data_IF_686314001789
#
_entry.id   IF_686314001789
#
_cell.length_a   1.000
_cell.length_b   1.000
_cell.length_c   1.000
_cell.angle_alpha   90.00
_cell.angle_beta   90.00
_cell.angle_gamma   90.00
#
_symmetry.space_group_name_H-M   'P 1'
#
loop_
_entity.id
_entity.type
_entity.pdbx_description
1 polymer ?
#
# COMPACT_ATOMS: atom_id res chain seq x y z
N UNK A 1 -15.50 10.67 -10.23
CA UNK A 1 -14.58 10.37 -8.61
C UNK A 1 -14.46 12.05 -8.17
N UNK A 2 -15.04 13.05 -8.63
CA UNK A 2 -15.09 14.35 -8.11
C UNK A 2 -16.22 14.40 -6.71
N UNK A 3 -17.18 13.45 -6.71
CA UNK A 3 -18.14 13.10 -5.38
C UNK A 3 -17.97 12.16 -4.38
N UNK A 4 -16.56 11.54 -4.82
CA UNK A 4 -16.16 10.31 -3.92
C UNK A 4 -15.61 10.70 -2.29
N UNK A 5 -16.80 10.60 -1.44
CA UNK A 5 -16.14 10.71 0.02
C UNK A 5 -14.97 10.69 0.87
N UNK A 6 -14.63 11.76 1.52
CA UNK A 6 -13.04 11.67 1.99
C UNK A 6 -12.81 10.32 2.47
N UNK A 7 -13.34 9.39 3.42
CA UNK A 7 -13.25 8.08 3.63
C UNK A 7 -12.60 7.10 2.78
N UNK A 8 -13.97 7.18 1.80
CA UNK A 8 -13.25 6.33 0.53
C UNK A 8 -12.36 6.66 -0.20
N UNK A 9 -11.92 8.47 -0.25
CA UNK A 9 -11.08 8.68 -1.06
C UNK A 9 -9.40 8.18 -0.81
N UNK A 10 -9.87 8.06 0.80
CA UNK A 10 -8.16 7.85 1.43
C UNK A 10 -8.17 6.53 1.42
N UNK A 11 -9.19 5.15 1.55
CA UNK A 11 -9.19 4.24 1.47
C UNK A 11 -8.41 3.64 -0.41
N UNK A 12 -9.09 4.08 -0.98
CA UNK A 12 -8.91 4.04 -2.39
C UNK A 12 -7.70 4.48 -2.83
N UNK A 13 -7.32 5.62 -2.38
CA UNK A 13 -5.64 5.93 -2.73
C UNK A 13 -4.66 5.35 -1.94
N UNK A 14 -4.97 4.84 -0.49
CA UNK A 14 -3.94 4.05 -0.07
C UNK A 14 -4.07 2.49 -0.93
N UNK A 15 -4.76 1.97 -1.45
CA UNK A 15 -4.78 0.67 -2.17
C UNK A 15 -3.99 1.09 -3.33
N UNK A 16 -4.64 2.26 -3.65
CA UNK A 16 -3.67 3.06 -5.25
C UNK A 16 -2.18 2.50 -5.10
N UNK A 17 -1.64 3.37 -3.94
CA UNK A 17 0.16 3.63 -3.35
C UNK A 17 0.19 1.42 -3.10
N UNK A 18 -0.58 1.34 -2.39
CA UNK A 18 0.18 -0.29 -1.91
C UNK A 18 -0.10 -1.07 -3.69
N UNK A 19 -0.83 -1.06 -4.41
CA UNK A 19 -0.83 -1.73 -5.49
C UNK A 19 0.72 -1.72 -6.46
N UNK A 20 0.60 0.00 -6.34
CA UNK A 20 1.92 0.46 -7.08
C UNK A 20 3.40 -0.26 -6.54
N UNK A 21 3.51 0.22 -5.17
CA UNK A 21 4.75 -0.45 -4.44
C UNK A 21 5.00 -1.94 -4.59
N UNK A 22 3.66 -2.78 -4.67
CA UNK A 22 3.95 -4.16 -4.39
C UNK A 22 4.16 -4.82 -5.77
N UNK A 23 3.82 -4.18 -6.93
CA UNK A 23 3.86 -4.19 -7.67
C UNK A 23 5.76 -4.06 -8.38
N UNK A 24 6.14 -2.51 -7.87
CA UNK A 24 7.33 -2.56 -7.63
C UNK A 24 8.43 -3.45 -7.51
N UNK A 25 7.92 -4.50 -6.36
CA UNK A 25 8.78 -5.06 -5.74
C UNK A 25 8.85 -6.59 -5.93
N UNK A 26 7.85 -6.86 -6.54
CA UNK A 26 7.46 -7.89 -6.98
C UNK A 26 8.32 -9.06 -7.93
N UNK A 27 8.25 -10.07 -7.83
CA UNK A 27 9.54 -10.70 -8.59
C UNK A 27 8.93 -11.31 -9.79
N UNK A 28 7.59 -11.15 -10.31
CA UNK A 28 7.34 -10.99 -11.92
C UNK A 28 7.48 -9.63 -12.73
N UNK A 29 8.05 -8.77 -11.78
CA UNK A 29 8.10 -7.18 -12.16
C UNK A 29 8.87 -7.60 -13.56
N UNK A 30 9.04 -5.97 -14.67
CA UNK A 30 9.60 -5.62 -15.57
C UNK A 30 10.00 -4.60 -15.27
N UNK A 31 10.28 -3.64 -16.41
CA UNK A 31 10.99 -2.19 -16.73
C UNK A 31 9.75 -1.64 -17.31
N UNK A 32 8.87 -2.36 -17.51
CA UNK A 32 7.64 -1.68 -18.24
C UNK A 32 6.81 -1.23 -16.59
N UNK A 33 6.65 -2.13 -15.68
CA UNK A 33 5.82 -2.14 -14.53
C UNK A 33 6.62 -0.99 -14.06
N UNK A 34 7.61 -1.64 -13.38
CA UNK A 34 8.90 -0.63 -12.91
C UNK A 34 8.49 0.89 -13.01
N UNK A 35 8.40 1.50 -14.55
CA UNK A 35 8.47 2.36 -14.95
C UNK A 35 6.87 3.42 -14.61
N UNK A 36 6.07 2.17 -14.54
CA UNK A 36 4.36 2.54 -14.79
C UNK A 36 4.48 2.68 -12.69
N UNK A 37 4.75 1.70 -11.98
CA UNK A 37 4.48 1.90 -10.48
C UNK A 37 5.27 2.94 -9.79
N UNK A 38 6.08 3.54 -10.28
CA UNK A 38 7.22 4.72 -9.50
C UNK A 38 6.87 5.65 -10.37
N UNK A 39 6.10 6.02 -11.58
CA UNK A 39 5.31 6.90 -11.88
C UNK A 39 3.78 7.23 -10.93
N UNK A 40 3.29 5.80 -10.46
CA UNK A 40 2.09 6.03 -9.77
C UNK A 40 2.29 6.44 -8.19
N UNK A 41 3.20 6.10 -7.53
CA UNK A 41 3.89 5.79 -6.25
C UNK A 41 4.21 8.01 -6.50
N UNK A 42 4.85 8.25 -7.28
CA UNK A 42 4.80 10.05 -7.25
C UNK A 42 4.11 10.76 -7.57
N UNK A 43 2.79 10.71 -8.34
CA UNK A 43 1.61 11.07 -8.69
C UNK A 43 0.46 10.72 -7.43
N UNK A 44 0.54 9.43 -6.59
CA UNK A 44 0.02 9.50 -5.18
C UNK A 44 0.09 10.72 -3.69
N UNK A 45 2.12 10.33 -3.91
CA UNK A 45 2.58 11.14 -2.95
C UNK A 45 2.12 12.56 -2.97
N UNK A 46 2.25 12.80 -4.26
CA UNK A 46 1.64 14.56 -4.81
C UNK A 46 0.58 14.45 -4.25
N UNK A 47 -0.27 13.82 -4.65
CA UNK A 47 -1.79 13.98 -4.89
C UNK A 47 -2.79 14.03 -3.83
N UNK A 48 -2.47 12.53 -3.17
CA UNK A 48 -3.28 12.14 -2.07
C UNK A 48 -4.59 13.21 -1.03
N UNK A 49 -3.24 14.01 -0.77
CA UNK A 49 -3.68 14.78 0.71
C UNK A 49 -4.98 15.56 0.00
N UNK A 50 -4.43 16.22 -0.79
CA UNK A 50 -5.04 17.21 -1.81
C UNK A 50 -6.22 17.04 -2.23
N UNK A 51 -6.84 15.45 -3.11
CA UNK A 51 -7.57 14.71 -3.29
C UNK A 51 -8.63 14.33 -2.11
N UNK A 52 -7.99 14.04 -1.01
CA UNK A 52 -8.85 14.09 -0.13
C UNK A 52 -9.56 15.50 0.20
N UNK A 53 -9.14 16.08 0.43
CA UNK A 53 -9.88 17.50 0.84
C UNK A 53 -10.56 18.37 -0.32
N UNK A 54 -10.86 17.63 -1.64
CA UNK A 54 -11.19 17.89 -2.34
C UNK A 54 -10.72 18.27 -3.84
N UNK A 55 -9.61 18.81 -3.84
CA UNK A 55 -8.90 19.61 -4.79
C UNK A 55 -9.13 18.93 -5.99
N UNK A 56 -9.48 19.17 -7.09
CA UNK A 56 -10.66 18.97 -8.48
C UNK A 56 -9.23 18.35 -9.54
N UNK A 57 -8.54 19.41 -9.63
CA UNK A 57 -6.98 18.86 -10.46
C UNK A 57 -5.83 16.96 -10.00
N UNK A 58 -6.44 17.19 -8.22
CA UNK A 58 -5.76 16.40 -7.49
C UNK A 58 -6.39 15.21 -7.34
N UNK A 59 -7.84 15.00 -7.88
CA UNK A 59 -8.71 14.06 -7.71
C UNK A 59 -8.78 13.41 -9.22
N UNK A 60 -8.30 14.29 -10.18
CA UNK A 60 -7.44 13.94 -11.77
C UNK A 60 -6.78 12.68 -11.98
N UNK A 61 -5.56 13.88 -11.27
CA UNK A 61 -4.09 13.43 -10.85
C UNK A 61 -4.22 11.75 -10.46
N UNK A 62 -5.19 11.87 -9.10
CA UNK A 62 -4.93 10.66 -8.74
C UNK A 62 -5.86 9.38 -9.61
N UNK A 63 -6.48 9.73 -10.43
CA UNK A 63 -7.43 8.92 -11.25
C UNK A 63 -6.77 8.31 -12.36
N UNK A 64 -5.69 8.94 -12.73
CA UNK A 64 -4.61 8.59 -13.55
C UNK A 64 -3.87 7.45 -12.76
N UNK A 65 -2.76 8.43 -11.80
CA UNK A 65 -2.22 7.37 -10.71
C UNK A 65 -2.77 6.01 -10.38
N UNK A 66 -4.05 5.69 -10.20
CA UNK A 66 -4.68 4.65 -9.52
C UNK A 66 -4.57 3.97 -11.23
N UNK A 67 -5.05 4.56 -12.38
CA UNK A 67 -4.52 3.88 -13.28
C UNK A 67 -3.44 3.00 -13.70
N UNK A 68 -2.71 3.87 -13.83
CA UNK A 68 -0.85 3.71 -13.70
C UNK A 68 -0.64 2.45 -12.64
N UNK A 69 -1.06 2.44 -11.67
CA UNK A 69 -0.68 1.20 -10.63
C UNK A 69 -1.36 0.10 -11.12
N UNK A 70 -2.51 0.27 -11.76
CA UNK A 70 -3.48 -0.89 -12.37
C UNK A 70 -2.74 -1.74 -13.26
N UNK A 71 -2.30 -1.15 -14.20
CA UNK A 71 -1.29 -1.70 -15.35
C UNK A 71 -0.11 -1.89 -14.69
N UNK A 72 0.28 -1.27 -13.77
CA UNK A 72 1.74 -2.42 -13.36
C UNK A 72 1.56 -3.63 -12.72
N UNK A 73 0.37 -3.88 -11.69
CA UNK A 73 0.32 -4.78 -10.89
C UNK A 73 -0.68 -6.09 -11.73
N UNK A 74 -1.23 -5.51 -12.77
CA UNK A 74 -1.53 -6.44 -14.10
C UNK A 74 -0.65 -7.34 -14.95
N UNK A 75 0.88 -6.65 -14.89
CA UNK A 75 1.58 -6.93 -15.20
C UNK A 75 2.93 -8.04 -14.33
N UNK A 76 2.54 -7.40 -13.09
CA UNK A 76 4.10 -7.57 -12.44
C UNK A 76 3.12 -8.38 -11.05
N UNK A 77 2.22 -8.48 -11.17
CA UNK A 77 1.63 -9.24 -9.56
C UNK A 77 1.63 -8.59 -8.57
N UNK A 78 1.13 -9.05 -7.63
CA UNK A 78 0.57 -8.36 -6.44
C UNK A 78 1.80 -8.83 -5.09
N UNK A 79 1.66 -8.48 -3.66
CA UNK A 79 2.16 -9.54 -2.81
C UNK A 79 1.55 -9.63 -1.44
N UNK A 80 2.11 -9.85 -0.07
CA UNK A 80 1.31 -10.22 0.85
C UNK A 80 0.62 -9.33 1.45
N UNK A 81 0.75 -7.81 1.17
CA UNK A 81 -0.33 -6.92 2.04
C UNK A 81 -1.84 -7.17 1.04
N UNK A 82 -1.79 -7.36 0.23
CA UNK A 82 -3.09 -7.58 -0.74
C UNK A 82 -3.56 -9.03 -0.04
N UNK A 83 -2.70 -10.19 -0.16
CA UNK A 83 -3.10 -11.83 0.60
C UNK A 83 -3.63 -11.54 1.47
N UNK A 84 -3.27 -10.71 2.91
CA UNK A 84 -3.50 -10.40 4.01
C UNK A 84 -4.54 -9.55 4.17
N UNK A 85 -4.87 -8.65 3.30
CA UNK A 85 -5.84 -8.01 3.21
C UNK A 85 -7.14 -8.58 3.35
N UNK A 86 -6.95 -9.26 2.07
CA UNK A 86 -8.18 -10.24 1.46
C UNK A 86 -8.76 -10.59 2.64
N UNK A 87 -7.84 -11.21 3.55
CA UNK A 87 -8.23 -12.21 4.18
C UNK A 87 -8.59 -11.57 5.62
N UNK A 88 -7.97 -10.42 6.01
CA UNK A 88 -8.23 -9.47 7.44
C UNK A 88 -9.61 -8.79 6.92
N UNK A 89 -9.90 -8.35 5.55
CA UNK A 89 -10.67 -7.70 5.30
C UNK A 89 -12.18 -8.33 5.26
N UNK A 90 -12.08 -9.53 4.98
CA UNK A 90 -13.31 -10.81 5.45
C UNK A 90 -13.28 -10.77 6.19
N UNK A 91 -12.93 -11.31 6.97
CA UNK A 91 -12.87 -11.73 8.62
C UNK A 91 -13.41 -10.41 9.44
N UNK A 92 -12.85 -9.42 9.45
CA UNK A 92 -13.31 -8.29 10.44
C UNK A 92 -14.27 -7.37 9.81
N UNK A 93 -13.95 -7.54 8.61
CA UNK A 93 -15.65 -6.43 7.80
C UNK A 93 -14.80 -5.05 7.57
N UNK A 94 -13.58 -5.19 7.36
CA UNK A 94 -12.61 -3.82 7.42
C UNK A 94 -12.29 -3.59 5.93
N UNK A 95 -12.87 -2.45 5.17
CA UNK A 95 -13.10 -1.74 3.92
C UNK A 95 -10.79 -2.18 3.07
N UNK A 96 -11.19 -2.96 2.11
CA UNK A 96 -10.01 -3.91 1.45
C UNK A 96 -8.82 -2.77 1.83
N UNK A 97 -8.85 -1.42 1.44
CA UNK A 97 -7.97 -0.68 1.02
C UNK A 97 -7.26 -0.01 2.58
N UNK A 98 -8.12 0.04 3.87
CA UNK A 98 -8.11 0.02 4.92
C UNK A 98 -7.30 -1.06 5.64
N UNK A 99 -7.57 -2.12 5.37
CA UNK A 99 -6.83 -3.26 5.73
C UNK A 99 -5.14 -2.93 4.72
N UNK A 100 -5.29 -2.65 3.73
CA UNK A 100 -3.89 -2.55 3.12
C UNK A 100 -2.80 -1.07 3.64
N UNK A 101 -3.50 -0.31 3.88
CA UNK A 101 -3.31 0.79 4.21
C UNK A 101 -2.45 0.51 5.92
N UNK A 102 -3.16 -0.05 6.67
CA UNK A 102 -2.42 -0.94 7.83
C UNK A 102 -1.62 -1.53 7.75
N UNK A 103 -1.44 -2.68 7.05
CA UNK A 103 -0.67 -3.88 6.68
C UNK A 103 0.64 -3.47 5.83
N UNK A 104 0.59 -2.67 4.92
CA UNK A 104 1.69 -2.23 4.19
C UNK A 104 2.98 -1.43 4.61
N UNK A 105 2.86 -0.89 6.05
CA UNK A 105 4.02 -0.63 6.87
C UNK A 105 4.63 -2.18 6.83
N UNK A 106 4.46 -2.56 7.69
CA UNK A 106 5.13 -4.14 8.63
C UNK A 106 5.37 -5.16 7.51
N UNK A 107 4.43 -4.76 6.05
CA UNK A 107 5.37 -5.68 4.89
C UNK A 107 6.22 -5.40 4.22
N UNK A 108 6.34 -4.14 4.15
CA UNK A 108 7.85 -3.27 3.56
C UNK A 108 8.76 -3.73 4.73
N UNK A 109 8.79 -3.59 6.08
CA UNK A 109 9.68 -4.05 6.86
C UNK A 109 9.93 -5.53 6.98
N UNK A 110 9.07 -6.41 6.70
CA UNK A 110 9.29 -7.56 6.61
C UNK A 110 9.88 -8.07 5.37
N UNK A 111 10.04 -7.42 4.16
CA UNK A 111 10.43 -7.75 2.20
C UNK A 111 11.37 -6.73 2.84
N UNK A 112 12.34 -5.82 3.26
CA UNK A 112 12.84 -5.37 3.32
C UNK A 112 14.57 -5.89 3.99
N UNK A 113 13.97 -7.44 4.34
CA UNK A 113 15.16 -8.37 4.80
C UNK A 113 15.77 -9.01 3.43
N UNK A 114 15.09 -9.40 2.20
CA UNK A 114 15.77 -9.45 0.93
C UNK A 114 15.75 -8.59 -0.38
N UNK A 115 14.69 -7.46 -0.14
CA UNK A 115 14.45 -6.49 -1.06
C UNK A 115 14.96 -4.98 -0.49
N UNK A 116 15.20 -4.80 0.46
CA UNK A 116 15.71 -2.99 0.78
C UNK A 116 16.10 -2.09 -0.13
N UNK A 117 16.73 -2.79 -0.95
CA UNK A 117 17.29 -1.66 -2.39
C UNK A 117 16.00 -1.15 -3.15
N UNK A 118 15.14 -2.16 -3.37
CA UNK A 118 14.09 -1.98 -4.15
C UNK A 118 12.96 -0.72 -3.44
N UNK A 119 12.70 -1.33 -1.74
CA UNK A 119 12.17 0.52 -1.16
C UNK A 119 12.73 1.30 -0.82
N UNK A 120 14.70 0.94 -0.93
CA UNK A 120 14.73 2.41 -1.27
C UNK A 120 15.24 3.23 -1.93
N UNK A 121 14.92 2.22 -3.28
CA UNK A 121 14.70 3.34 -4.88
C UNK A 121 13.53 3.86 -4.46
N UNK A 122 12.25 3.56 -4.11
CA UNK A 122 11.14 4.02 -4.05
C UNK A 122 11.39 5.25 -3.33
N UNK A 123 12.12 4.96 -1.93
CA UNK A 123 11.96 6.23 -1.05
C UNK A 123 12.95 7.26 -2.06
N UNK A 124 13.93 7.16 -2.29
CA UNK A 124 15.02 8.12 -3.23
C UNK A 124 14.11 8.57 -4.54
N UNK A 125 12.93 7.97 -5.08
CA UNK A 125 12.32 8.49 -5.89
C UNK A 125 11.17 9.72 -5.61
N UNK A 126 10.77 9.73 -4.62
CA UNK A 126 9.86 10.90 -3.59
C UNK A 126 10.46 11.31 -3.13
N UNK A 127 11.74 11.81 -2.80
CA UNK A 127 12.77 12.64 -2.68
C UNK A 127 13.17 12.41 -1.04
N UNK A 128 12.44 11.25 -0.60
CA UNK A 128 12.99 10.71 0.72
C UNK A 128 14.85 10.92 1.13
N UNK A 129 15.27 11.10 2.51
CA UNK A 129 16.49 11.55 2.80
C UNK A 129 16.86 10.21 3.56
N UNK A 130 18.23 9.53 3.38
CA UNK A 130 18.44 8.58 4.11
C UNK A 130 19.99 7.86 3.35
N UNK A 131 21.08 7.69 4.07
CA UNK A 131 22.80 7.05 3.55
C UNK A 131 22.46 5.72 3.08
N UNK A 132 21.68 5.19 3.88
CA UNK A 132 21.96 3.67 3.61
C UNK A 132 20.92 3.00 2.88
N UNK A 133 20.30 1.88 2.16
CA UNK A 133 19.21 1.44 1.95
C UNK A 133 17.89 1.22 3.08
N UNK A 134 18.50 0.57 4.68
CA UNK A 134 17.98 0.67 5.82
C UNK A 134 17.58 2.08 6.09
N UNK A 135 18.02 2.81 6.21
CA UNK A 135 17.68 4.12 6.22
C UNK A 135 16.53 4.78 5.43
N UNK A 136 16.77 4.31 4.22
CA UNK A 136 15.69 5.06 3.22
C UNK A 136 13.99 4.15 3.58
N UNK A 137 14.39 3.02 3.53
CA UNK A 137 13.60 2.10 3.74
C UNK A 137 12.36 2.21 5.11
N UNK A 138 13.11 2.82 5.91
CA UNK A 138 12.70 3.07 7.35
C UNK A 138 11.87 4.24 7.02
N UNK A 139 12.56 5.31 6.38
CA UNK A 139 12.05 6.54 6.26
C UNK A 139 10.54 6.47 5.19
N UNK A 140 10.55 5.33 4.35
CA UNK A 140 9.47 4.68 3.50
C UNK A 140 8.68 4.50 4.44
N UNK A 141 8.33 3.78 5.57
CA UNK A 141 7.59 3.27 6.10
C UNK A 141 6.96 4.66 7.13
N UNK A 142 8.11 5.34 7.32
CA UNK A 142 7.19 6.00 8.34
C UNK A 142 6.80 6.83 7.55
N UNK A 143 7.10 7.86 6.18
CA UNK A 143 5.88 8.48 5.55
C UNK A 143 4.84 8.16 5.18
N UNK A 144 4.47 6.48 5.05
CA UNK A 144 3.35 6.28 4.86
C UNK A 144 2.32 5.57 5.64
N UNK A 145 3.42 5.70 7.27
CA UNK A 145 2.65 5.85 8.45
C UNK A 145 1.75 7.03 8.76
N UNK A 146 2.78 8.10 8.42
CA UNK A 146 3.05 9.60 8.20
C UNK A 146 1.25 9.90 7.08
N UNK A 147 1.24 9.30 5.95
CA UNK A 147 0.26 9.71 5.20
C UNK A 147 -0.99 8.72 5.76
N UNK A 148 -1.42 7.83 6.50
CA UNK A 148 -2.41 7.28 6.35
C UNK A 148 -3.20 8.09 8.05
N UNK A 149 -2.08 8.57 8.78
CA UNK A 149 -2.51 9.93 9.98
C UNK A 149 -3.22 11.20 9.04
N UNK A 150 -2.70 11.67 7.89
CA UNK A 150 -3.02 12.88 7.38
C UNK A 150 -4.47 12.78 6.70
N UNK A 151 -4.89 11.30 6.28
CA UNK A 151 -5.93 10.76 5.83
C UNK A 151 -7.24 10.00 6.94
N UNK A 152 -6.90 10.04 7.74
CA UNK A 152 -7.62 10.06 9.23
C UNK A 152 -8.27 8.10 8.87
N UNK A 153 -6.77 7.82 8.47
CA UNK A 153 -6.96 6.22 8.03
C UNK A 153 -6.25 5.55 9.87
N UNK A 154 -6.75 4.72 10.19
CA UNK A 154 -6.47 3.74 11.43
C UNK A 154 -5.31 3.18 11.15
N UNK A 155 -4.27 3.57 12.75
CA UNK A 155 -2.33 3.02 12.09
C UNK A 155 -2.99 1.04 12.34
N UNK A 156 -3.74 0.66 13.32
CA UNK A 156 -3.81 -0.73 13.45
C UNK A 156 -5.18 -0.91 13.48
N UNK A 157 -5.66 -2.62 13.38
CA UNK A 157 -6.60 -3.31 13.93
C UNK A 157 -7.22 -3.05 15.24
N UNK A 158 -6.63 -2.72 15.75
CA UNK A 158 -7.14 -2.35 17.54
C UNK A 158 -8.15 -1.12 17.31
N UNK A 159 -7.88 -0.43 16.90
CA UNK A 159 -8.57 1.41 15.83
C UNK A 159 -9.67 1.48 15.06
N UNK A 160 -9.47 -0.36 14.61
CA UNK A 160 -10.93 -0.24 13.27
C UNK A 160 -12.10 -1.23 14.50
N UNK A 161 -11.48 -1.20 16.08
CA UNK A 161 -12.58 -2.35 16.89
C UNK A 161 -12.17 -3.72 17.15
N UNK A 162 -11.17 -4.12 16.37
CA UNK A 162 -10.35 -5.76 16.63
C UNK A 162 -9.67 -5.90 17.70
N UNK A 163 -10.42 -6.66 18.46
CA UNK A 163 -9.24 -6.78 20.11
C UNK A 163 -8.21 -7.46 19.36
N UNK A 164 -7.20 -7.54 20.53
CA UNK A 164 -5.68 -8.50 20.18
C UNK A 164 -6.31 -10.03 20.37
N UNK A 165 -7.73 -10.04 21.30
CA UNK A 165 -8.09 -12.16 21.46
C UNK A 165 -8.13 -12.19 19.98
N UNK A 166 -9.26 -11.32 19.64
CA UNK A 166 -10.25 -11.84 18.34
C UNK A 166 -8.86 -11.72 17.08
N UNK A 167 -8.27 -10.66 16.85
CA UNK A 167 -7.20 -11.05 16.24
C UNK A 167 -6.12 -11.87 16.10
N UNK A 168 -5.55 -12.70 17.40
CA UNK A 168 -5.13 -13.87 17.79
C UNK A 168 -5.75 -14.95 17.66
N UNK A 169 -7.14 -14.97 17.94
CA UNK A 169 -7.68 -16.56 17.50
C UNK A 169 -7.98 -16.76 15.98
N UNK A 170 -8.00 -15.62 15.06
CA UNK A 170 -8.11 -16.23 13.75
C UNK A 170 -6.60 -15.83 13.17
N UNK A 171 -5.82 -15.12 13.91
CA UNK A 171 -3.96 -15.46 12.98
C UNK A 171 -3.60 -16.17 12.35
N UNK A 172 -3.87 -17.59 12.77
CA UNK A 172 -3.15 -18.76 12.00
C UNK A 172 -4.05 -18.87 10.66
N UNK A 173 -5.73 -18.72 10.74
CA UNK A 173 -6.01 -18.96 9.96
C UNK A 173 -6.05 -18.49 8.68
N UNK A 174 -5.82 -16.81 9.05
CA UNK A 174 -5.60 -15.71 7.67
C UNK A 174 -4.46 -16.10 7.57
N UNK A 175 -3.43 -16.37 8.06
CA UNK A 175 -2.00 -16.77 7.69
C UNK A 175 -1.67 -17.81 7.03
N UNK A 176 -2.31 -18.72 7.20
CA UNK A 176 -2.43 -19.89 6.08
C UNK A 176 -3.12 -19.97 4.79
N UNK A 177 -4.25 -18.95 5.26
CA UNK A 177 -5.28 -19.07 3.77
C UNK A 177 -4.33 -17.39 3.04
N UNK A 178 -4.03 -16.87 3.60
CA UNK A 178 -2.87 -15.62 2.57
C UNK A 178 -1.91 -16.39 2.00
N UNK A 179 -0.97 -17.74 2.59
CA UNK A 179 -0.01 -17.92 1.80
C UNK A 179 -0.93 -18.74 0.70
N UNK A 180 -1.74 -19.39 0.65
CA UNK A 180 -2.56 -19.82 -0.90
C UNK A 180 -3.35 -18.54 -1.35
N UNK A 181 -3.21 -17.65 -1.05
CA UNK A 181 -3.41 -16.27 -1.89
C UNK A 181 -2.63 -16.15 -3.41
N UNK A 182 -3.28 -16.36 -4.62
CA UNK A 182 -2.49 -15.65 -5.61
C UNK A 182 -1.24 -14.87 -5.38
N UNK A 183 -1.91 -13.93 -5.04
CA UNK A 183 -0.98 -12.63 -4.69
C UNK A 183 0.27 -12.94 -4.17
N UNK A 184 0.51 -13.66 -3.14
CA UNK A 184 0.99 -14.39 -2.30
C UNK A 184 2.39 -14.86 -3.52
N UNK A 185 2.46 -15.16 -4.09
CA UNK A 185 3.10 -16.19 -5.26
C UNK A 185 4.02 -15.44 -5.85
N UNK A 186 4.30 -13.72 -6.06
CA UNK A 186 4.62 -12.63 -6.85
C UNK A 186 5.81 -11.61 -5.52
N UNK A 187 5.28 -12.58 -4.29
CA UNK A 187 6.01 -11.32 -3.46
C UNK A 187 7.54 -11.92 -2.98
#
# INVERSE_FOLDING_TARGET
PLTMPKKLTAHTGMDALTHAIEAYVATARSNFSDALALQAISDIYDSLVASYYGDKAAREKMHIAQCMAGMAFSNALLGIAHSLAHKTGAVFHIPHGCCNAILLPSVIEFNAKVCAERYAAIARHIGLLGKTDEQLTNALVDSIKALNKKLDIAQTYKENGVSEEVLNEHADAIAANAVLDPCTGSN
#
